data_IF_840974076896
#
_entry.id   IF_840974076896
#
_cell.length_a   1.000
_cell.length_b   1.000
_cell.length_c   1.000
_cell.angle_alpha   90.00
_cell.angle_beta   90.00
_cell.angle_gamma   90.00
#
_symmetry.space_group_name_H-M   'P 1'
#
loop_
_entity.id
_entity.type
_entity.pdbx_description
1 polymer ?
#
# COMPACT_ATOMS: atom_id res chain seq x y z
N UNK A 1 58.59 10.58 -18.17
CA UNK A 1 57.88 10.15 -19.33
C UNK A 1 56.18 8.45 -18.85
N UNK A 2 55.52 9.38 -17.84
CA UNK A 2 55.37 8.33 -17.24
C UNK A 2 53.05 8.22 -17.42
N UNK A 3 52.37 9.37 -17.90
CA UNK A 3 51.48 9.50 -17.85
C UNK A 3 50.74 8.38 -19.24
N UNK A 4 51.48 8.83 -20.25
CA UNK A 4 51.04 8.28 -21.72
C UNK A 4 50.72 6.64 -21.45
N UNK A 5 51.27 5.78 -20.65
CA UNK A 5 51.47 4.37 -20.57
C UNK A 5 50.09 3.78 -19.65
N UNK A 6 49.79 4.67 -18.70
CA UNK A 6 48.97 4.43 -17.93
C UNK A 6 47.37 4.61 -18.87
N UNK A 7 47.60 6.03 -19.81
CA UNK A 7 46.27 5.95 -20.36
C UNK A 7 46.09 5.16 -21.34
N UNK A 8 47.56 4.07 -22.02
CA UNK A 8 47.49 2.95 -23.07
C UNK A 8 46.52 1.99 -22.57
N UNK A 9 47.14 1.33 -21.43
CA UNK A 9 46.85 0.24 -20.34
C UNK A 9 45.39 0.14 -19.71
N UNK A 10 44.12 1.53 -19.51
CA UNK A 10 43.49 1.96 -19.35
C UNK A 10 42.27 2.05 -20.37
N UNK A 11 43.07 1.83 -21.75
CA UNK A 11 41.94 2.28 -22.85
C UNK A 11 42.12 0.03 -23.43
N UNK A 12 42.92 -0.15 -23.19
CA UNK A 12 43.32 -1.72 -23.44
C UNK A 12 42.06 -2.58 -22.35
N UNK A 13 42.11 -2.33 -21.05
CA UNK A 13 41.20 -2.49 -19.78
C UNK A 13 39.75 -2.00 -20.23
N UNK A 14 39.19 -1.18 -20.83
CA UNK A 14 38.12 -0.79 -21.49
C UNK A 14 37.64 -1.67 -22.72
N UNK A 15 38.66 -1.64 -23.72
CA UNK A 15 38.30 -2.60 -24.64
C UNK A 15 38.40 -3.92 -24.22
N UNK A 16 39.22 -4.54 -23.78
CA UNK A 16 38.87 -5.80 -23.25
C UNK A 16 37.64 -6.04 -22.29
N UNK A 17 36.74 -4.98 -21.73
CA UNK A 17 36.03 -4.86 -20.88
C UNK A 17 34.43 -5.32 -21.98
N UNK A 18 34.59 -3.77 -23.03
CA UNK A 18 33.53 -4.01 -24.27
C UNK A 18 33.56 -5.52 -24.77
N UNK A 19 34.72 -6.01 -25.53
CA UNK A 19 34.51 -7.41 -26.19
C UNK A 19 33.65 -8.31 -25.43
N UNK A 20 34.25 -8.31 -24.42
CA UNK A 20 33.91 -9.33 -22.82
C UNK A 20 32.46 -9.07 -22.87
N UNK A 21 31.74 -7.87 -22.62
CA UNK A 21 30.33 -7.99 -22.91
C UNK A 21 29.56 -7.99 -24.22
N UNK A 22 30.21 -7.55 -25.23
CA UNK A 22 29.52 -8.19 -26.27
C UNK A 22 29.23 -9.26 -26.79
N UNK A 23 30.82 -9.94 -26.57
CA UNK A 23 30.54 -11.44 -26.28
C UNK A 23 29.21 -12.33 -25.74
N UNK A 24 29.03 -11.75 -24.62
CA UNK A 24 27.80 -12.17 -23.76
C UNK A 24 26.60 -11.40 -24.51
N UNK A 25 26.18 -10.51 -25.00
CA UNK A 25 25.31 -9.60 -25.17
C UNK A 25 24.89 -10.06 -27.05
N UNK A 26 25.61 -10.34 -27.28
CA UNK A 26 25.67 -10.73 -28.84
C UNK A 26 25.17 -12.10 -28.15
N UNK A 27 24.89 -13.51 -27.63
CA UNK A 27 24.42 -14.71 -27.86
C UNK A 27 22.88 -14.60 -27.79
N UNK A 28 22.22 -15.61 -27.81
CA UNK A 28 20.79 -15.82 -28.89
C UNK A 28 19.82 -15.47 -27.07
N UNK A 29 19.98 -15.70 -26.01
CA UNK A 29 19.65 -14.91 -25.31
C UNK A 29 18.78 -13.38 -24.84
N UNK A 30 19.87 -12.58 -25.08
CA UNK A 30 20.02 -11.36 -25.31
C UNK A 30 19.37 -10.65 -26.77
N UNK A 31 18.83 -11.11 -27.03
CA UNK A 31 18.06 -10.69 -28.93
C UNK A 31 17.14 -9.57 -28.00
N UNK A 32 15.93 -9.62 -27.07
CA UNK A 32 15.32 -8.95 -26.79
C UNK A 32 15.84 -7.61 -26.08
N UNK A 33 17.05 -8.01 -25.42
CA UNK A 33 18.11 -6.80 -24.96
C UNK A 33 18.22 -5.56 -26.31
N UNK A 34 18.84 -6.23 -27.57
CA UNK A 34 19.34 -5.32 -28.63
C UNK A 34 18.79 -4.39 -29.26
N UNK A 35 17.35 -4.74 -29.27
CA UNK A 35 16.82 -4.02 -30.10
C UNK A 35 16.48 -2.97 -29.54
N UNK A 36 16.24 -2.85 -28.31
CA UNK A 36 16.02 -1.21 -27.05
C UNK A 36 16.88 -0.58 -26.78
N UNK A 37 16.93 0.54 -27.39
CA UNK A 37 17.84 1.80 -27.01
C UNK A 37 18.78 1.68 -25.69
N UNK A 38 19.81 2.07 -25.96
CA UNK A 38 20.67 2.47 -23.97
C UNK A 38 20.26 2.88 -23.54
N UNK A 39 19.73 3.88 -23.70
CA UNK A 39 18.94 5.25 -22.52
C UNK A 39 18.05 4.28 -21.42
N UNK A 40 17.55 2.85 -22.22
CA UNK A 40 16.61 2.51 -20.69
C UNK A 40 17.00 1.61 -19.41
N UNK A 41 18.24 1.46 -20.11
CA UNK A 41 19.32 1.05 -18.83
C UNK A 41 20.10 2.22 -18.20
N UNK A 42 19.86 3.77 -18.03
CA UNK A 42 20.46 4.85 -17.34
C UNK A 42 19.36 4.97 -15.74
N UNK A 43 19.95 5.54 -15.12
CA UNK A 43 19.56 6.07 -14.01
C UNK A 43 19.98 7.83 -14.31
N UNK A 44 18.41 8.22 -12.95
CA UNK A 44 19.22 9.63 -13.21
C UNK A 44 20.23 10.26 -12.01
N UNK A 45 20.87 9.17 -11.09
CA UNK A 45 22.33 9.58 -10.58
C UNK A 45 23.25 9.00 -11.59
N UNK A 46 23.49 8.89 -12.92
CA UNK A 46 23.99 8.48 -13.93
C UNK A 46 24.92 9.45 -14.13
N UNK A 47 26.08 9.84 -13.70
CA UNK A 47 27.09 10.78 -14.38
C UNK A 47 28.01 10.84 -15.11
N UNK A 48 28.57 11.64 -16.63
CA UNK A 48 29.05 11.61 -17.87
C UNK A 48 28.02 10.64 -18.61
N UNK A 49 26.83 10.47 -18.56
CA UNK A 49 26.34 9.33 -19.69
C UNK A 49 26.83 9.94 -21.06
N UNK A 50 27.06 8.76 -21.93
CA UNK A 50 27.31 9.08 -23.68
C UNK A 50 26.17 9.37 -24.70
N UNK A 51 25.63 10.65 -24.17
CA UNK A 51 24.10 11.56 -24.63
C UNK A 51 24.40 11.15 -26.34
N UNK A 52 25.30 10.91 -27.06
CA UNK A 52 25.38 10.60 -28.56
C UNK A 52 25.13 9.32 -28.80
N UNK A 53 25.62 7.76 -28.14
CA UNK A 53 24.79 6.94 -27.89
C UNK A 53 23.82 6.26 -27.30
N UNK A 54 22.76 7.16 -26.51
CA UNK A 54 22.04 6.79 -25.44
C UNK A 54 20.75 6.40 -26.39
N UNK A 55 20.75 6.50 -27.72
CA UNK A 55 19.34 6.47 -28.32
C UNK A 55 19.88 5.96 -29.53
N UNK A 56 21.41 4.38 -29.55
CA UNK A 56 21.58 3.64 -30.44
C UNK A 56 20.88 2.44 -29.70
N UNK A 57 20.31 1.56 -30.06
CA UNK A 57 19.56 0.13 -29.87
C UNK A 57 20.93 -0.33 -29.09
N UNK A 58 21.00 -1.69 -28.61
CA UNK A 58 22.16 -1.94 -27.94
C UNK A 58 22.99 -2.98 -29.00
N UNK A 59 21.94 -3.21 -30.11
CA UNK A 59 22.51 -4.39 -31.40
C UNK A 59 23.36 -3.15 -31.84
N UNK A 60 22.84 -1.73 -32.35
CA UNK A 60 23.71 -1.26 -32.96
C UNK A 60 25.21 -0.78 -32.37
N UNK A 61 25.28 -0.39 -31.21
CA UNK A 61 26.57 0.01 -30.62
C UNK A 61 26.97 -1.44 -30.34
N UNK A 62 26.67 -2.81 -30.58
CA UNK A 62 27.63 -3.97 -30.65
C UNK A 62 27.89 -4.09 -31.80
N UNK A 63 27.11 -3.76 -32.80
CA UNK A 63 27.94 -4.14 -34.04
C UNK A 63 29.11 -3.51 -34.47
N UNK A 64 29.58 -2.28 -33.71
CA UNK A 64 30.74 -1.88 -34.09
C UNK A 64 31.77 -2.35 -33.21
N UNK A 65 33.04 -2.01 -34.07
CA UNK A 65 34.25 -2.24 -33.19
C UNK A 65 34.34 -1.09 -32.17
N UNK A 66 34.98 -1.52 -31.31
CA UNK A 66 35.33 -0.44 -30.08
C UNK A 66 36.13 1.15 -30.33
N UNK A 67 37.04 0.70 -31.50
CA UNK A 67 37.58 2.10 -32.21
C UNK A 67 36.35 3.25 -32.40
N UNK A 68 35.45 2.96 -33.29
CA UNK A 68 34.68 3.77 -33.83
C UNK A 68 33.91 4.37 -32.62
N UNK A 69 33.66 3.50 -31.66
CA UNK A 69 32.91 4.40 -30.26
C UNK A 69 33.85 4.93 -29.57
N UNK A 70 34.83 4.76 -29.75
CA UNK A 70 36.13 5.71 -28.93
C UNK A 70 35.98 7.10 -29.86
N UNK A 71 36.19 7.31 -30.89
CA UNK A 71 36.12 8.13 -32.03
C UNK A 71 35.29 9.11 -32.37
N UNK A 72 33.83 7.98 -31.72
CA UNK A 72 32.76 8.95 -31.46
C UNK A 72 32.79 10.80 -30.78
N UNK A 73 32.47 11.77 -31.82
CA UNK A 73 32.39 13.07 -31.00
C UNK A 73 32.10 13.70 -29.76
N UNK A 74 33.08 13.93 -29.00
CA UNK A 74 32.53 14.27 -27.65
C UNK A 74 32.05 13.23 -26.62
N UNK A 75 32.93 12.13 -26.74
CA UNK A 75 32.76 10.79 -26.15
C UNK A 75 34.30 10.57 -25.92
N UNK A 76 34.44 10.89 -24.63
CA UNK A 76 35.86 10.82 -24.03
C UNK A 76 35.80 9.78 -23.11
N UNK A 77 37.08 8.89 -23.07
CA UNK A 77 37.33 8.27 -21.90
C UNK A 77 36.38 7.89 -20.93
N UNK A 78 36.33 8.80 -20.18
CA UNK A 78 35.02 8.71 -18.96
C UNK A 78 34.12 8.40 -19.03
N UNK A 79 33.06 8.93 -20.37
CA UNK A 79 32.27 8.13 -21.11
C UNK A 79 32.48 6.82 -21.59
N UNK A 80 32.96 6.68 -22.06
CA UNK A 80 33.52 5.63 -22.50
C UNK A 80 33.00 4.28 -21.31
N UNK A 81 33.54 4.56 -20.10
CA UNK A 81 33.55 4.02 -18.75
C UNK A 81 32.04 4.24 -18.32
N UNK A 82 31.09 5.15 -18.85
CA UNK A 82 29.67 5.11 -18.27
C UNK A 82 29.09 3.86 -19.58
N UNK A 83 29.47 3.78 -20.88
CA UNK A 83 29.02 2.90 -21.88
C UNK A 83 28.84 1.26 -20.90
N UNK A 84 30.30 1.38 -20.71
CA UNK A 84 30.54 -0.14 -19.95
C UNK A 84 29.90 -0.17 -18.84
N UNK A 85 29.42 0.55 -18.26
CA UNK A 85 28.51 0.29 -16.77
C UNK A 85 26.58 0.14 -16.98
N UNK A 86 26.42 0.78 -18.28
CA UNK A 86 25.43 0.49 -19.16
C UNK A 86 24.96 -0.57 -19.84
N UNK A 87 26.25 -1.34 -20.72
CA UNK A 87 26.09 -2.24 -20.94
C UNK A 87 26.43 -3.43 -20.17
N UNK A 88 26.90 -3.35 -18.70
CA UNK A 88 27.19 -4.50 -17.77
C UNK A 88 25.70 -4.68 -17.39
N UNK A 89 24.61 -3.23 -17.23
CA UNK A 89 23.11 -3.39 -16.58
C UNK A 89 22.77 -4.27 -17.46
N UNK A 90 22.73 -4.05 -18.98
CA UNK A 90 21.96 -4.98 -19.80
C UNK A 90 22.45 -6.28 -19.68
N UNK A 91 23.89 -6.82 -19.47
CA UNK A 91 24.39 -8.26 -19.16
C UNK A 91 23.60 -8.73 -17.91
N UNK A 92 23.54 -8.02 -16.93
CA UNK A 92 23.49 -8.11 -15.79
C UNK A 92 21.52 -8.06 -15.66
N UNK A 93 20.26 -7.98 -16.65
CA UNK A 93 19.14 -7.58 -16.95
C UNK A 93 19.35 -9.49 -17.18
N UNK A 94 18.22 -10.33 -16.41
CA UNK A 94 17.72 -11.37 -16.93
C UNK A 94 16.76 -11.08 -18.42
N UNK A 95 17.42 -11.65 -19.46
CA UNK A 95 16.72 -12.10 -20.80
C UNK A 95 15.63 -12.57 -21.22
N UNK A 96 15.34 -13.29 -20.06
CA UNK A 96 14.10 -14.16 -20.56
C UNK A 96 12.59 -13.47 -19.57
N UNK A 97 13.17 -12.56 -18.97
CA UNK A 97 12.17 -11.63 -17.96
C UNK A 97 11.72 -10.28 -18.80
N UNK A 98 12.14 -9.79 -19.46
CA UNK A 98 12.12 -9.08 -20.76
C UNK A 98 10.65 -9.01 -21.63
N UNK A 99 9.29 -8.74 -21.75
CA UNK A 99 8.56 -9.14 -22.17
C UNK A 99 8.81 -9.27 -23.73
N UNK A 100 8.49 -10.57 -23.61
CA UNK A 100 8.08 -11.08 -25.02
C UNK A 100 6.69 -11.73 -24.66
N UNK A 101 6.69 -12.48 -25.87
CA UNK A 101 4.79 -13.40 -25.75
C UNK A 101 5.76 -14.69 -24.96
N UNK A 102 5.02 -14.56 -23.56
CA UNK A 102 4.73 -15.51 -22.93
C UNK A 102 5.82 -16.94 -23.07
N UNK A 103 6.70 -17.56 -21.91
CA UNK A 103 6.96 -18.94 -21.03
C UNK A 103 7.77 -18.86 -20.57
N UNK A 104 7.82 -18.98 -19.76
CA UNK A 104 8.55 -19.68 -18.09
C UNK A 104 10.48 -19.99 -18.41
N UNK A 105 10.94 -19.94 -17.61
CA UNK A 105 11.30 -19.65 -16.05
C UNK A 105 13.14 -19.09 -16.38
N UNK A 106 13.32 -18.51 -14.67
CA UNK A 106 13.11 -19.07 -13.32
C UNK A 106 13.86 -18.61 -12.61
N UNK A 107 14.78 -18.47 -11.01
CA UNK A 107 15.15 -18.38 -10.03
C UNK A 107 15.92 -17.18 -10.29
N UNK A 108 16.68 -16.64 -9.71
CA UNK A 108 18.05 -16.38 -9.13
C UNK A 108 17.71 -15.60 -7.27
N UNK A 109 18.99 -15.85 -6.74
CA UNK A 109 19.24 -15.68 -5.04
C UNK A 109 20.38 -14.41 -5.10
N UNK A 110 20.13 -14.31 -3.64
CA UNK A 110 21.22 -13.35 -2.70
C UNK A 110 21.44 -11.93 -3.51
N UNK A 111 21.77 -11.37 -2.58
CA UNK A 111 22.17 -10.48 -1.19
C UNK A 111 21.95 -9.21 -1.12
N UNK A 112 21.44 -8.58 0.55
CA UNK A 112 21.90 -7.47 1.36
C UNK A 112 20.42 -7.31 2.42
N UNK A 113 21.06 -6.71 3.52
CA UNK A 113 20.14 -6.48 5.20
C UNK A 113 19.27 -5.15 4.11
N UNK A 114 18.32 -5.73 4.34
CA UNK A 114 16.98 -4.60 4.24
C UNK A 114 16.78 -3.80 5.12
N UNK A 115 16.82 -2.44 5.01
CA UNK A 115 15.73 -1.20 5.05
C UNK A 115 14.59 -1.63 5.05
N UNK A 116 13.32 -1.41 5.79
CA UNK A 116 12.33 -2.05 5.84
C UNK A 116 11.37 -2.90 4.92
N UNK A 117 11.63 -2.54 3.13
CA UNK A 117 11.52 -2.41 1.84
C UNK A 117 12.20 -2.57 0.99
N UNK A 118 13.78 -2.53 1.33
CA UNK A 118 14.37 -2.25 0.23
C UNK A 118 14.55 -1.07 -1.20
N UNK A 119 13.37 -0.59 -1.33
CA UNK A 119 13.05 0.35 -2.76
C UNK A 119 13.41 1.52 -2.18
N UNK A 120 14.37 1.89 -3.65
CA UNK A 120 14.61 3.14 -3.60
C UNK A 120 14.44 3.89 -5.49
N UNK A 121 13.68 4.32 -5.46
CA UNK A 121 12.88 4.78 -6.43
C UNK A 121 13.64 5.51 -7.78
N UNK A 122 14.97 5.98 -7.42
CA UNK A 122 16.12 6.61 -8.00
C UNK A 122 17.02 5.23 -8.83
N UNK A 123 16.95 4.03 -8.27
CA UNK A 123 17.61 3.05 -8.87
C UNK A 123 16.41 2.71 -10.05
N UNK A 124 15.69 2.40 -10.33
CA UNK A 124 14.20 2.23 -11.23
C UNK A 124 14.86 2.75 -12.47
N UNK A 125 15.16 2.20 -13.52
CA UNK A 125 15.49 2.25 -14.93
C UNK A 125 14.14 2.05 -16.07
N UNK A 126 14.07 2.28 -16.83
CA UNK A 126 12.71 2.15 -17.84
C UNK A 126 12.67 0.87 -18.33
N UNK A 127 13.95 -0.40 -18.23
CA UNK A 127 13.39 -2.08 -18.19
C UNK A 127 12.81 -2.35 -16.93
N UNK A 128 12.89 -1.62 -16.22
CA UNK A 128 12.84 -2.24 -14.89
C UNK A 128 11.37 -2.14 -14.57
N UNK A 129 10.90 -0.79 -14.82
CA UNK A 129 9.31 -0.25 -14.83
C UNK A 129 8.78 -1.25 -15.90
N UNK A 130 8.96 -1.64 -16.87
CA UNK A 130 8.39 -2.52 -17.92
C UNK A 130 8.42 -3.62 -17.38
N UNK A 131 9.11 -4.23 -16.89
CA UNK A 131 8.75 -5.86 -16.42
C UNK A 131 7.65 -5.66 -15.40
N UNK A 132 7.61 -4.73 -14.72
CA UNK A 132 7.09 -4.44 -13.45
C UNK A 132 5.46 -4.26 -13.91
N UNK A 133 5.29 -3.77 -15.05
CA UNK A 133 3.90 -3.36 -15.13
C UNK A 133 3.65 -4.85 -16.04
N UNK A 134 4.38 -4.98 -16.74
CA UNK A 134 4.53 -6.78 -17.67
C UNK A 134 3.78 -8.04 -16.44
N UNK A 135 4.12 -7.88 -15.09
CA UNK A 135 3.95 -8.33 -14.29
C UNK A 135 2.35 -8.77 -13.93
N UNK A 136 2.09 -6.64 -13.85
CA UNK A 136 0.81 -6.48 -13.55
C UNK A 136 -0.70 -6.91 -14.69
N UNK A 137 -0.18 -6.77 -15.72
CA UNK A 137 -0.92 -7.45 -16.76
C UNK A 137 -1.09 -8.92 -16.35
N UNK A 138 0.13 -10.03 -16.91
CA UNK A 138 0.06 -10.84 -16.70
C UNK A 138 -0.56 -11.78 -16.00
N UNK A 139 -0.78 -11.63 -14.70
CA UNK A 139 -1.26 -11.23 -13.52
C UNK A 139 -2.93 -11.06 -13.63
N UNK A 140 -3.40 -10.14 -14.79
CA UNK A 140 -5.14 -9.78 -13.94
C UNK A 140 -5.11 -8.69 -13.49
N UNK A 141 -3.98 -8.05 -12.45
CA UNK A 141 -3.84 -7.79 -11.41
C UNK A 141 -4.22 -5.51 -11.84
N UNK A 142 -4.97 -5.78 -13.54
CA UNK A 142 -4.95 -4.07 -13.40
C UNK A 142 -5.75 -3.40 -13.05
N UNK A 143 -7.33 -3.78 -12.23
CA UNK A 143 -8.44 -3.40 -11.94
C UNK A 143 -7.99 -3.21 -10.13
N UNK A 144 -6.93 -3.64 -9.67
CA UNK A 144 -6.93 -3.20 -8.27
C UNK A 144 -5.82 -2.08 -7.74
N UNK A 145 -6.60 -1.47 -6.78
CA UNK A 145 -6.03 -0.13 -6.57
C UNK A 145 -4.73 -0.07 -5.87
N UNK A 146 -4.17 1.02 -5.93
CA UNK A 146 -2.90 1.24 -5.23
C UNK A 146 -2.86 1.11 -3.48
N UNK A 147 -4.14 1.42 -3.09
CA UNK A 147 -3.99 1.75 -1.45
C UNK A 147 -4.71 0.44 -1.28
N UNK A 148 -5.56 -0.41 -1.76
CA UNK A 148 -5.11 -1.78 -1.71
C UNK A 148 -3.76 -2.54 -1.46
N UNK A 149 -3.02 -2.30 -2.47
CA UNK A 149 -1.73 -3.18 -2.58
C UNK A 149 -0.67 -2.50 -2.30
N UNK A 150 -0.38 -1.19 -1.58
CA UNK A 150 0.39 -0.85 -0.99
C UNK A 150 1.07 -1.18 0.70
N UNK A 151 2.83 -0.94 0.45
CA UNK A 151 2.94 -1.38 2.01
C UNK A 151 2.27 -0.63 3.45
N UNK A 152 1.83 0.61 3.32
CA UNK A 152 1.29 1.33 4.21
C UNK A 152 1.17 2.65 4.13
N UNK A 153 -0.29 2.88 3.72
CA UNK A 153 -1.36 4.83 3.56
C UNK A 153 -0.57 5.47 4.14
N UNK A 154 0.41 4.87 4.97
CA UNK A 154 0.89 6.30 5.77
C UNK A 154 1.60 7.59 5.07
N UNK A 155 2.64 6.97 3.65
CA UNK A 155 3.33 7.40 2.89
C UNK A 155 2.55 7.87 1.53
N UNK A 156 1.14 7.50 1.45
CA UNK A 156 0.77 7.70 0.35
C UNK A 156 -0.64 8.68 0.16
N UNK A 157 -0.23 9.72 -0.48
CA UNK A 157 -1.79 10.63 -0.12
C UNK A 157 -2.95 9.66 -1.01
N UNK A 158 -4.43 10.62 0.13
CA UNK A 158 -5.84 9.93 -0.77
C UNK A 158 -5.72 9.95 -1.89
N UNK A 159 -6.09 10.98 -2.56
CA UNK A 159 -6.05 11.40 -3.80
C UNK A 159 -5.96 9.77 -4.87
N UNK A 160 -4.68 9.43 -4.42
CA UNK A 160 -4.33 8.02 -5.39
C UNK A 160 -4.71 6.56 -4.60
N UNK A 161 -5.36 6.63 -3.41
CA UNK A 161 -5.69 5.56 -2.79
C UNK A 161 -6.56 4.35 -3.24
N UNK A 162 -7.68 5.09 -4.12
CA UNK A 162 -8.56 4.32 -4.90
C UNK A 162 -8.62 4.41 -6.84
N UNK A 163 -6.95 4.74 -7.10
CA UNK A 163 -6.13 4.48 -8.56
C UNK A 163 -6.21 3.08 -8.96
N UNK A 164 -7.15 2.68 -9.75
CA UNK A 164 -6.27 1.36 -10.28
C UNK A 164 -4.99 1.12 -11.21
N UNK A 165 -4.67 0.12 -10.88
CA UNK A 165 -3.10 -0.11 -11.36
C UNK A 165 -2.74 0.40 -12.69
N UNK A 166 -4.07 -0.10 -13.29
CA UNK A 166 -4.05 0.09 -15.07
C UNK A 166 -4.15 1.47 -15.47
N UNK A 167 -4.67 2.31 -14.87
CA UNK A 167 -4.31 3.68 -15.11
C UNK A 167 -2.76 4.53 -15.58
N UNK A 168 -1.83 3.88 -14.88
CA UNK A 168 -0.20 3.37 -14.91
C UNK A 168 0.40 2.45 -16.37
N UNK A 169 -0.47 1.74 -16.46
CA UNK A 169 0.18 0.65 -17.63
C UNK A 169 1.04 1.18 -18.61
N UNK A 170 0.56 2.00 -19.11
CA UNK A 170 0.80 2.13 -20.79
C UNK A 170 1.33 3.39 -20.93
N UNK A 171 2.15 4.17 -19.37
CA UNK A 171 3.14 5.50 -19.37
C UNK A 171 4.35 4.84 -19.34
N UNK A 172 5.64 4.95 -19.64
CA UNK A 172 7.29 4.98 -19.26
C UNK A 172 7.15 5.99 -17.94
N UNK A 173 8.44 4.93 -17.40
CA UNK A 173 8.65 5.54 -16.26
C UNK A 173 8.97 7.25 -16.31
N UNK A 174 9.69 7.70 -17.67
CA UNK A 174 9.79 9.12 -17.38
C UNK A 174 8.12 10.02 -18.13
N UNK A 175 7.55 9.19 -18.39
CA UNK A 175 5.57 9.44 -18.09
C UNK A 175 5.53 10.00 -17.33
N UNK A 176 5.44 8.63 -16.15
CA UNK A 176 4.83 8.85 -14.30
C UNK A 176 5.77 10.16 -14.22
N UNK A 177 6.92 10.07 -13.94
CA UNK A 177 7.87 11.03 -13.63
C UNK A 177 7.42 12.35 -14.23
N UNK A 178 6.91 12.32 -15.43
CA UNK A 178 6.34 13.96 -15.93
C UNK A 178 4.47 14.27 -15.66
N UNK A 179 3.92 13.14 -15.05
CA UNK A 179 2.97 13.61 -14.42
C UNK A 179 2.38 15.08 -13.68
N UNK A 180 2.09 15.69 -14.41
CA UNK A 180 1.46 17.30 -13.42
C UNK A 180 0.90 16.99 -12.80
N UNK A 181 0.40 16.00 -12.25
CA UNK A 181 -0.65 16.20 -10.93
C UNK A 181 -0.14 15.03 -9.80
N UNK A 182 0.92 14.93 -10.37
CA UNK A 182 2.13 13.47 -9.16
C UNK A 182 3.20 13.94 -9.07
N UNK A 183 3.67 14.49 -7.81
CA UNK A 183 4.58 15.23 -7.37
C UNK A 183 5.07 13.94 -6.96
N UNK A 184 6.53 14.30 -6.55
CA UNK A 184 7.96 12.81 -6.53
C UNK A 184 6.67 11.64 -5.24
N UNK A 185 6.58 12.30 -4.39
CA UNK A 185 5.92 11.50 -2.92
C UNK A 185 4.77 10.13 -3.86
N UNK A 186 4.26 10.78 -4.83
CA UNK A 186 3.20 10.00 -5.39
C UNK A 186 3.83 9.26 -6.69
N UNK A 187 4.38 9.68 -7.47
CA UNK A 187 5.70 8.69 -8.08
C UNK A 187 6.50 7.56 -6.95
N UNK A 188 7.15 7.71 -6.64
CA UNK A 188 7.59 6.82 -5.31
C UNK A 188 6.54 5.77 -4.75
N UNK A 189 4.89 6.71 -4.11
CA UNK A 189 4.09 5.13 -4.18
C UNK A 189 3.78 3.98 -5.18
N UNK A 190 3.49 4.73 -6.35
CA UNK A 190 3.20 4.20 -7.52
C UNK A 190 4.83 3.19 -7.55
N UNK A 191 5.32 3.48 -7.79
CA UNK A 191 6.34 2.21 -8.21
C UNK A 191 7.22 1.19 -7.32
N UNK A 192 6.72 2.08 -5.68
CA UNK A 192 6.71 1.31 -4.84
C UNK A 192 5.58 0.07 -4.71
N UNK A 193 4.42 0.14 -4.58
CA UNK A 193 3.41 -0.38 -5.30
C UNK A 193 4.02 -1.48 -6.30
N UNK A 194 3.84 -1.19 -7.74
CA UNK A 194 4.34 -1.58 -8.35
C UNK A 194 5.47 -3.18 -8.98
N UNK A 195 6.96 -2.16 -7.85
CA UNK A 195 7.66 -3.14 -6.80
C UNK A 195 6.99 -4.29 -5.99
N UNK A 196 6.58 -4.05 -5.10
CA UNK A 196 5.87 -4.97 -4.04
C UNK A 196 4.84 -6.06 -4.88
N UNK A 197 4.39 -5.76 -6.13
CA UNK A 197 3.12 -6.55 -6.60
C UNK A 197 4.17 -7.37 -7.39
N UNK A 198 5.05 -6.82 -8.23
CA UNK A 198 6.12 -7.52 -8.77
C UNK A 198 6.75 -8.41 -7.91
N UNK A 199 7.62 -8.24 -6.82
CA UNK A 199 8.29 -9.34 -5.88
C UNK A 199 7.30 -10.41 -5.61
N UNK A 200 5.85 -9.82 -5.57
CA UNK A 200 5.15 -11.20 -4.82
C UNK A 200 4.37 -12.25 -6.07
N UNK A 201 4.49 -11.87 -7.35
CA UNK A 201 4.53 -12.44 -8.31
C UNK A 201 5.35 -12.81 -9.70
N UNK A 202 6.41 -12.64 -9.44
CA UNK A 202 7.89 -12.97 -10.07
C UNK A 202 8.43 -14.38 -10.09
N UNK A 203 8.31 -15.28 -10.86
CA UNK A 203 8.29 -16.74 -10.74
C UNK A 203 6.50 -17.32 -11.20
N UNK A 204 6.03 -16.94 -10.50
CA UNK A 204 4.56 -17.49 -10.86
C UNK A 204 4.05 -17.70 -12.20
N UNK A 205 4.00 -18.89 -12.54
CA UNK A 205 3.30 -18.80 -13.91
C UNK A 205 1.65 -18.85 -13.91
N UNK A 206 0.95 -18.25 -15.12
CA UNK A 206 -0.22 -18.04 -15.06
C UNK A 206 -0.83 -19.36 -15.00
N UNK A 207 -1.99 -19.95 -14.88
CA UNK A 207 -3.06 -20.70 -15.32
C UNK A 207 -4.37 -20.46 -15.47
N UNK A 208 -4.76 -21.00 -16.74
CA UNK A 208 -6.05 -20.38 -17.06
C UNK A 208 -6.88 -20.94 -16.31
N UNK A 209 -7.26 -22.03 -15.58
CA UNK A 209 -7.75 -22.15 -14.39
C UNK A 209 -7.67 -21.57 -13.14
N UNK A 210 -7.09 -20.57 -12.75
CA UNK A 210 -6.30 -20.03 -11.25
C UNK A 210 -6.58 -18.68 -11.42
N UNK A 211 -7.36 -17.71 -10.53
CA UNK A 211 -7.31 -16.42 -10.36
C UNK A 211 -6.43 -16.07 -9.52
N UNK A 212 -4.98 -14.92 -9.42
CA UNK A 212 -4.20 -14.47 -8.51
C UNK A 212 -5.31 -13.36 -8.06
N UNK A 213 -5.27 -13.23 -6.54
CA UNK A 213 -5.82 -12.63 -5.23
C UNK A 213 -4.79 -12.17 -4.72
N UNK A 214 -4.26 -10.79 -4.54
CA UNK A 214 -3.75 -10.23 -3.95
C UNK A 214 -4.70 -9.39 -2.80
N UNK A 215 -4.24 -9.69 -1.42
CA UNK A 215 -4.99 -8.94 0.00
C UNK A 215 -3.85 -8.80 0.82
N UNK A 216 -3.95 -7.71 1.93
CA UNK A 216 -3.29 -7.96 3.15
C UNK A 216 -3.77 -8.89 4.04
N UNK A 217 -2.69 -9.76 4.83
CA UNK A 217 -3.02 -11.25 5.67
C UNK A 217 -3.72 -10.76 6.92
N UNK A 218 -4.12 -9.68 7.10
CA UNK A 218 -4.93 -9.27 8.17
C UNK A 218 -6.25 -9.20 8.02
N UNK A 219 -6.87 -8.47 6.44
CA UNK A 219 -7.87 -8.70 5.70
C UNK A 219 -8.19 -10.26 5.76
N UNK A 220 -7.68 -10.62 4.74
CA UNK A 220 -7.33 -12.17 4.39
C UNK A 220 -8.32 -13.58 5.67
N UNK A 221 -7.46 -13.39 6.87
CA UNK A 221 -7.91 -13.70 8.24
C UNK A 221 -9.31 -13.29 8.82
N UNK A 222 -9.52 -12.35 8.64
CA UNK A 222 -10.98 -11.45 9.02
C UNK A 222 -11.79 -12.15 7.85
N UNK A 223 -11.60 -11.71 6.49
CA UNK A 223 -12.64 -12.43 5.61
C UNK A 223 -12.85 -13.91 5.56
N UNK A 224 -11.65 -14.90 6.00
CA UNK A 224 -12.01 -16.22 6.69
C UNK A 224 -13.28 -16.70 7.38
N UNK A 225 -12.75 -15.52 8.61
CA UNK A 225 -13.69 -15.80 9.65
C UNK A 225 -14.88 -14.85 9.32
N UNK A 226 -15.25 -14.50 9.08
CA UNK A 226 -16.54 -14.02 8.73
C UNK A 226 -17.53 -14.73 7.88
N UNK A 227 -16.67 -15.31 6.86
CA UNK A 227 -17.04 -16.50 6.04
C UNK A 227 -17.50 -17.54 6.89
N UNK A 228 -16.66 -18.01 7.35
CA UNK A 228 -17.32 -19.10 8.54
C UNK A 228 -17.82 -18.61 9.49
N UNK A 229 -18.49 -17.68 9.68
CA UNK A 229 -19.55 -17.01 10.85
C UNK A 229 -20.80 -17.22 10.37
N UNK A 230 -21.17 -16.70 9.09
CA UNK A 230 -21.46 -16.73 8.21
C UNK A 230 -22.48 -18.16 7.90
N UNK A 231 -21.64 -19.10 7.71
CA UNK A 231 -21.81 -20.48 7.27
C UNK A 231 -21.98 -21.41 8.65
N UNK A 232 -21.76 -21.15 9.79
CA UNK A 232 -21.76 -21.75 11.07
C UNK A 232 -22.80 -21.31 11.89
N UNK A 233 -23.91 -21.73 12.38
CA UNK A 233 -24.73 -21.69 13.39
C UNK A 233 -24.14 -21.02 14.34
N UNK A 234 -24.77 -19.97 15.27
CA UNK A 234 -24.33 -19.59 16.23
C UNK A 234 -23.32 -18.65 16.76
N UNK A 235 -23.64 -18.00 17.81
CA UNK A 235 -22.61 -16.76 18.08
C UNK A 235 -21.42 -17.20 18.65
N UNK A 236 -20.28 -16.41 18.35
CA UNK A 236 -18.98 -16.21 18.58
C UNK A 236 -18.54 -15.77 20.00
N UNK A 237 -18.05 -16.37 20.46
CA UNK A 237 -17.43 -15.71 22.44
C UNK A 237 -17.25 -14.31 21.98
N UNK A 238 -17.06 -13.46 23.12
CA UNK A 238 -16.28 -12.29 23.15
C UNK A 238 -15.16 -11.86 22.42
N UNK A 239 -13.98 -13.23 23.30
CA UNK A 239 -12.92 -13.28 23.27
C UNK A 239 -12.46 -13.70 21.73
N UNK A 240 -13.39 -14.35 21.02
CA UNK A 240 -13.23 -15.00 19.91
C UNK A 240 -13.60 -13.63 18.86
N UNK A 241 -14.16 -13.06 18.97
CA UNK A 241 -14.44 -11.49 18.07
C UNK A 241 -13.44 -10.83 18.45
N UNK A 242 -13.01 -10.66 19.40
CA UNK A 242 -11.46 -9.92 19.76
C UNK A 242 -10.68 -10.36 19.11
N UNK A 243 -9.80 -11.83 19.44
CA UNK A 243 -9.15 -11.96 18.58
C UNK A 243 -9.15 -12.39 16.89
N UNK A 244 -10.03 -12.71 16.64
CA UNK A 244 -10.55 -12.94 14.62
C UNK A 244 -10.80 -11.77 14.33
N UNK A 245 -11.78 -10.81 15.31
CA UNK A 245 -12.15 -9.47 14.00
C UNK A 245 -11.67 -8.33 14.85
N UNK A 246 -11.61 -7.52 15.52
CA UNK A 246 -10.92 -6.31 16.54
C UNK A 246 -9.69 -6.49 16.22
N UNK A 247 -8.28 -7.43 16.71
CA UNK A 247 -7.33 -6.89 16.82
C UNK A 247 -6.64 -7.01 15.49
N UNK A 248 -6.96 -8.15 14.32
CA UNK A 248 -6.30 -8.04 12.86
C UNK A 248 -7.06 -7.00 12.40
N UNK A 249 -8.21 -6.18 12.72
CA UNK A 249 -8.25 -5.07 12.00
C UNK A 249 -7.78 -3.54 12.61
N UNK A 250 -7.44 -3.79 13.99
CA UNK A 250 -6.73 -2.58 14.97
C UNK A 250 -5.21 -2.92 14.09
N UNK A 251 -4.66 -4.27 13.95
CA UNK A 251 -3.17 -3.67 13.64
C UNK A 251 -3.06 -3.18 12.34
N UNK A 252 -4.43 -3.86 11.38
CA UNK A 252 -4.39 -3.05 10.03
C UNK A 252 -4.19 -1.28 10.42
N UNK A 253 -4.91 -0.62 10.81
CA UNK A 253 -5.10 0.72 11.17
C UNK A 253 -3.47 1.02 11.59
N UNK A 254 -2.79 0.21 12.63
CA UNK A 254 -1.43 0.51 13.19
C UNK A 254 -0.40 0.19 11.98
N UNK A 255 -0.86 -0.44 10.81
CA UNK A 255 0.16 -0.05 9.48
C UNK A 255 0.10 0.88 8.91
N UNK A 256 -1.65 1.33 8.88
CA UNK A 256 -1.53 2.60 7.64
C UNK A 256 -1.65 3.71 8.50
N UNK A 257 -2.31 4.19 9.80
CA UNK A 257 -2.56 5.24 10.62
C UNK A 257 -1.66 5.73 11.19
N UNK A 258 -1.39 6.97 11.83
CA UNK A 258 -0.57 7.65 12.75
C UNK A 258 -1.32 7.29 14.08
N UNK A 259 -0.02 7.11 15.34
CA UNK A 259 -0.39 7.00 16.63
C UNK A 259 -1.54 7.73 16.94
N UNK A 260 -2.37 8.63 16.71
CA UNK A 260 -3.36 9.41 17.34
C UNK A 260 -4.48 8.84 16.85
N UNK A 261 -4.64 8.22 15.43
CA UNK A 261 -5.74 7.68 15.33
C UNK A 261 -6.13 6.42 15.55
N UNK A 262 -4.56 5.37 15.57
CA UNK A 262 -4.33 3.68 16.20
C UNK A 262 -5.05 3.83 17.64
N UNK A 263 -4.75 5.00 18.71
CA UNK A 263 -5.02 5.25 19.83
C UNK A 263 -6.54 5.70 19.93
N UNK A 264 -7.02 6.28 18.93
CA UNK A 264 -8.80 6.84 19.02
C UNK A 264 -8.99 5.42 18.57
N UNK A 265 -8.65 5.18 17.89
CA UNK A 265 -9.13 3.12 17.65
C UNK A 265 -9.33 2.02 18.81
N UNK A 266 -8.11 2.27 19.58
CA UNK A 266 -8.13 0.94 20.88
C UNK A 266 -8.96 1.77 21.62
N UNK A 267 -9.01 2.88 22.43
CA UNK A 267 -10.18 3.73 22.69
C UNK A 267 -11.56 3.60 23.01
N UNK A 268 -11.57 3.33 21.40
CA UNK A 268 -13.26 2.95 20.39
C UNK A 268 -13.92 2.03 20.71
N UNK A 269 -13.11 1.39 20.65
CA UNK A 269 -12.77 -0.86 20.69
C UNK A 269 -12.94 -1.21 21.65
N UNK A 270 -12.18 -0.47 22.95
CA UNK A 270 -11.73 -0.94 24.55
C UNK A 270 -10.86 -1.92 24.12
N UNK A 271 -9.56 -1.41 23.22
CA UNK A 271 -8.76 -3.39 23.56
C UNK A 271 -7.77 -3.17 24.54
N UNK A 272 -7.82 -1.57 25.46
CA UNK A 272 -6.56 -1.87 26.64
C UNK A 272 -7.41 -0.79 27.61
N UNK A 273 -8.75 -1.35 27.34
CA UNK A 273 -10.22 -0.46 28.78
C UNK A 273 -11.41 -1.25 28.50
N UNK A 274 -12.27 -0.24 28.87
CA UNK A 274 -13.61 0.16 28.62
C UNK A 274 -13.76 1.18 27.27
N UNK A 275 -14.86 0.46 26.69
CA UNK A 275 -14.89 1.43 25.56
C UNK A 275 -15.29 2.62 25.43
N UNK A 276 -14.47 3.82 25.01
CA UNK A 276 -14.99 5.15 25.35
C UNK A 276 -15.68 5.96 24.14
N UNK A 277 -16.38 6.83 25.05
CA UNK A 277 -17.40 7.90 24.20
C UNK A 277 -16.98 9.09 23.34
N UNK A 278 -16.90 9.13 21.96
CA UNK A 278 -16.49 10.80 21.34
C UNK A 278 -15.99 11.73 22.44
N UNK A 279 -17.32 12.12 23.23
CA UNK A 279 -16.44 13.06 24.51
C UNK A 279 -15.62 12.70 25.68
N UNK A 280 -15.53 11.30 25.34
CA UNK A 280 -14.26 11.28 26.57
C UNK A 280 -12.50 11.00 25.51
N UNK A 281 -12.95 10.39 24.45
CA UNK A 281 -11.71 10.24 23.38
C UNK A 281 -11.25 11.85 23.42
N UNK A 282 -11.96 12.96 22.86
CA UNK A 282 -12.21 14.06 22.15
C UNK A 282 -11.07 14.35 23.93
N UNK A 283 -11.47 14.82 24.96
CA UNK A 283 -11.08 15.28 26.33
C UNK A 283 -9.44 14.18 26.38
N UNK A 284 -9.46 12.95 26.52
CA UNK A 284 -8.26 12.23 26.77
C UNK A 284 -7.08 12.66 25.48
N UNK A 285 -7.54 12.84 24.43
CA UNK A 285 -6.71 13.27 23.28
C UNK A 285 -6.25 14.48 23.10
N UNK A 286 -6.39 15.53 23.61
CA UNK A 286 -6.61 17.18 23.80
C UNK A 286 -7.39 17.15 22.28
N UNK A 287 -8.68 17.03 21.92
CA UNK A 287 -9.15 17.36 20.46
C UNK A 287 -10.58 18.01 20.74
N UNK A 288 -11.10 18.30 19.46
CA UNK A 288 -12.16 19.25 19.13
C UNK A 288 -13.03 17.76 18.63
N UNK A 289 -14.37 17.67 19.21
CA UNK A 289 -14.89 16.75 18.99
C UNK A 289 -15.17 16.54 17.22
N UNK A 290 -15.18 17.86 16.58
CA UNK A 290 -14.82 18.02 14.44
C UNK A 290 -14.01 17.44 14.82
N UNK A 291 -12.71 17.60 15.03
CA UNK A 291 -11.54 16.96 14.93
C UNK A 291 -11.62 14.71 15.14
N UNK A 292 -11.90 14.91 16.07
CA UNK A 292 -12.45 13.23 16.65
C UNK A 292 -13.33 12.80 15.54
N UNK A 293 -14.33 13.13 15.09
CA UNK A 293 -15.29 12.81 13.71
C UNK A 293 -14.50 12.68 12.64
N UNK A 294 -13.50 13.69 11.98
CA UNK A 294 -12.66 13.75 11.02
C UNK A 294 -11.68 12.60 11.24
N UNK A 295 -11.00 12.11 12.41
CA UNK A 295 -10.18 10.92 12.48
C UNK A 295 -10.88 9.34 12.49
N UNK A 296 -12.33 9.71 13.40
CA UNK A 296 -13.51 8.40 12.52
C UNK A 296 -13.75 8.02 11.34
N UNK A 297 -13.36 9.28 10.72
CA UNK A 297 -13.81 9.38 9.04
C UNK A 297 -12.77 8.77 8.22
N UNK A 298 -11.58 9.23 8.57
CA UNK A 298 -9.93 8.75 8.12
C UNK A 298 -10.11 7.18 8.31
N UNK A 299 -9.95 6.54 9.83
CA UNK A 299 -10.63 5.00 10.01
C UNK A 299 -11.52 4.15 8.57
N UNK A 300 -11.98 4.74 8.43
CA UNK A 300 -13.49 4.09 7.29
C UNK A 300 -12.27 4.45 6.04
N UNK A 301 -12.12 5.49 5.44
CA UNK A 301 -11.42 5.72 4.12
C UNK A 301 -10.50 4.60 4.17
N UNK A 302 -9.47 4.42 5.14
CA UNK A 302 -8.63 3.46 5.00
C UNK A 302 -9.05 2.03 5.11
N UNK A 303 -10.20 1.61 5.54
CA UNK A 303 -11.27 0.23 5.77
C UNK A 303 -11.73 0.07 4.75
N UNK A 304 -11.93 1.11 3.89
CA UNK A 304 -13.18 1.14 2.40
C UNK A 304 -11.85 0.76 1.54
N UNK A 305 -10.95 1.14 2.05
CA UNK A 305 -9.42 0.90 0.23
C UNK A 305 -8.96 -0.56 1.38
N UNK A 306 -9.07 -0.83 2.15
CA UNK A 306 -8.15 -1.98 2.49
C UNK A 306 -8.64 -3.51 2.05
N UNK A 307 -10.58 -2.90 2.24
CA UNK A 307 -11.71 -4.52 2.54
C UNK A 307 -12.60 -3.44 1.60
N UNK A 308 -12.39 -3.89 0.63
CA UNK A 308 -14.03 -2.97 0.01
C UNK A 308 -15.08 -3.80 0.39
N UNK A 309 -15.05 -5.18 0.27
CA UNK A 309 -16.25 -6.21 0.37
C UNK A 309 -16.65 -6.16 1.89
N UNK A 310 -15.77 -5.21 2.92
CA UNK A 310 -16.20 -5.37 4.25
C UNK A 310 -17.33 -5.02 4.52
N UNK A 311 -17.78 -3.69 4.23
CA UNK A 311 -18.93 -3.39 4.52
C UNK A 311 -20.28 -4.41 4.64
N UNK A 312 -20.06 -4.99 3.07
CA UNK A 312 -21.55 -5.92 3.20
C UNK A 312 -21.32 -6.89 3.59
N UNK A 313 -20.25 -7.03 3.82
CA UNK A 313 -19.64 -8.69 4.86
C UNK A 313 -19.90 -8.73 6.38
N UNK A 314 -19.88 -7.72 6.84
CA UNK A 314 -19.98 -7.37 7.84
C UNK A 314 -21.55 -7.13 8.52
N UNK A 315 -22.20 -6.13 7.96
CA UNK A 315 -23.39 -5.88 7.91
C UNK A 315 -24.09 -7.36 8.13
N UNK A 316 -24.14 -8.14 7.12
CA UNK A 316 -24.27 -9.56 7.06
C UNK A 316 -24.18 -10.50 8.21
N UNK A 317 -23.13 -10.41 8.38
CA UNK A 317 -22.59 -10.93 9.48
C UNK A 317 -23.26 -10.64 11.11
N UNK A 318 -23.23 -9.30 11.23
CA UNK A 318 -23.66 -8.99 12.31
C UNK A 318 -25.27 -8.73 12.22
N UNK A 319 -26.18 -9.38 11.21
CA UNK A 319 -27.87 -9.60 11.11
C UNK A 319 -27.81 -10.75 11.63
N UNK A 320 -27.06 -11.52 11.14
CA UNK A 320 -27.08 -13.29 11.47
C UNK A 320 -26.94 -13.46 12.92
N UNK A 321 -25.27 -12.92 13.65
CA UNK A 321 -25.59 -12.82 14.71
C UNK A 321 -26.52 -12.13 16.01
N UNK A 322 -27.06 -10.78 15.35
CA UNK A 322 -28.10 -10.20 16.00
C UNK A 322 -29.23 -11.32 16.23
N UNK A 323 -29.46 -12.15 15.35
CA UNK A 323 -30.37 -12.53 15.18
C UNK A 323 -30.76 -14.16 16.01
N UNK A 324 -29.09 -14.35 15.92
CA UNK A 324 -28.51 -15.95 16.68
C UNK A 324 -29.24 -15.52 18.28
N UNK A 325 -28.40 -14.51 18.64
CA UNK A 325 -27.88 -13.67 19.89
C UNK A 325 -29.81 -13.41 20.49
N UNK A 326 -30.47 -12.74 19.97
CA UNK A 326 -31.58 -12.66 20.42
C UNK A 326 -32.37 -14.04 20.32
N UNK A 327 -32.59 -15.01 20.32
CA UNK A 327 -32.60 -16.45 20.57
C UNK A 327 -32.32 -17.25 21.32
N UNK A 328 -30.65 -16.71 21.75
CA UNK A 328 -29.94 -17.57 22.82
C UNK A 328 -29.55 -16.14 24.44
N UNK A 329 -30.14 -15.37 24.20
CA UNK A 329 -29.82 -14.05 25.39
C UNK A 329 -28.40 -13.80 25.38
N UNK A 330 -28.01 -13.76 24.51
CA UNK A 330 -25.94 -13.54 24.11
C UNK A 330 -26.12 -12.15 24.00
N UNK A 331 -26.56 -11.28 23.76
CA UNK A 331 -26.51 -10.11 23.48
C UNK A 331 -25.26 -9.02 23.81
N UNK A 332 -25.01 -9.66 24.49
CA UNK A 332 -23.88 -8.69 25.17
C UNK A 332 -22.32 -9.11 24.39
N UNK A 333 -22.48 -10.61 24.03
CA UNK A 333 -20.91 -10.82 23.18
C UNK A 333 -20.93 -10.06 21.77
N UNK A 334 -21.86 -9.35 21.57
CA UNK A 334 -21.86 -8.58 20.49
C UNK A 334 -21.78 -7.01 20.78
N UNK A 335 -21.20 -6.68 21.79
CA UNK A 335 -20.83 -5.52 22.18
C UNK A 335 -19.62 -4.74 21.24
N UNK A 336 -18.96 -5.83 21.45
CA UNK A 336 -17.37 -5.05 20.61
C UNK A 336 -17.69 -5.43 19.12
N UNK A 337 -18.23 -6.39 18.50
CA UNK A 337 -18.28 -6.65 17.16
C UNK A 337 -19.23 -4.94 17.10
N UNK A 338 -20.26 -4.74 17.44
CA UNK A 338 -20.95 -3.42 17.11
C UNK A 338 -19.93 -2.41 16.78
N UNK A 339 -19.43 -2.32 18.49
CA UNK A 339 -18.13 -0.86 18.65
C UNK A 339 -17.44 -1.20 16.89
N UNK A 340 -17.10 -2.04 16.60
CA UNK A 340 -16.10 -2.00 15.61
C UNK A 340 -16.26 -2.02 13.99
N UNK A 341 -17.90 -2.64 13.75
CA UNK A 341 -18.92 -2.14 12.76
C UNK A 341 -19.08 -0.85 12.64
N UNK A 342 -19.52 0.08 13.64
CA UNK A 342 -19.77 1.23 13.61
C UNK A 342 -18.78 2.30 14.12
N UNK A 343 -17.34 1.73 14.18
CA UNK A 343 -15.94 2.14 13.91
C UNK A 343 -15.55 2.09 12.71
N UNK A 344 -15.35 1.05 11.84
CA UNK A 344 -14.54 0.50 10.74
C UNK A 344 -15.84 1.06 9.41
N UNK A 345 -17.15 0.63 9.34
CA UNK A 345 -18.43 1.12 8.33
C UNK A 345 -19.06 1.23 8.84
N UNK A 346 -19.03 2.93 9.23
CA UNK A 346 -20.51 3.56 10.01
C UNK A 346 -21.77 3.65 9.05
N UNK A 347 -22.59 3.11 9.89
CA UNK A 347 -24.15 3.62 8.61
C UNK A 347 -23.98 5.03 7.85
N UNK A 348 -23.88 5.71 8.65
CA UNK A 348 -23.81 7.37 8.13
C UNK A 348 -22.45 7.45 7.74
N UNK A 349 -22.18 8.49 7.07
CA UNK A 349 -20.50 9.06 7.26
C UNK A 349 -20.96 10.08 8.28
N UNK A 350 -19.64 10.07 9.12
CA UNK A 350 -19.75 11.43 10.26
C UNK A 350 -19.63 12.78 9.88
N UNK A 351 -20.42 13.46 9.40
CA UNK A 351 -20.15 14.77 8.75
C UNK A 351 -19.73 15.45 10.02
N UNK A 352 -19.48 16.96 9.84
CA UNK A 352 -19.37 17.86 10.94
C UNK A 352 -20.79 18.56 11.28
N UNK A 353 -21.52 18.06 9.98
CA UNK A 353 -23.24 18.94 10.42
C UNK A 353 -24.38 17.14 10.66
N UNK A 354 -23.64 15.88 11.03
CA UNK A 354 -24.12 15.09 11.47
C UNK A 354 -25.16 15.00 12.70
N UNK A 355 -26.36 14.90 12.60
CA UNK A 355 -27.27 15.09 13.73
C UNK A 355 -26.91 14.60 15.00
N UNK A 356 -26.36 15.87 16.19
CA UNK A 356 -25.89 15.83 17.39
C UNK A 356 -27.06 14.80 18.01
N UNK A 357 -26.47 13.42 18.55
CA UNK A 357 -27.17 12.44 19.52
C UNK A 357 -27.90 13.10 20.44
N UNK A 358 -28.83 12.80 20.48
CA UNK A 358 -29.87 13.67 21.08
C UNK A 358 -29.87 12.50 22.27
N UNK A 359 -29.36 13.55 23.58
CA UNK A 359 -29.09 12.69 24.40
C UNK A 359 -30.39 12.08 25.46
N UNK A 360 -30.37 10.92 25.73
CA UNK A 360 -31.22 10.10 26.43
C UNK A 360 -31.38 11.29 27.77
N UNK A 361 -32.92 11.40 28.46
CA UNK A 361 -33.34 11.95 29.28
C UNK A 361 -33.45 11.52 30.30
N UNK A 362 -32.65 10.62 30.87
CA UNK A 362 -32.17 9.96 32.02
C UNK A 362 -31.38 10.01 33.16
N UNK A 363 -31.20 11.07 33.58
CA UNK A 363 -30.76 11.12 34.91
C UNK A 363 -30.82 12.76 35.38
N UNK A 364 -31.35 12.49 35.93
CA UNK A 364 -31.58 13.88 37.34
C UNK A 364 -33.28 13.91 37.85
N UNK A 365 -33.69 13.46 38.37
CA UNK A 365 -35.21 13.22 39.14
C UNK A 365 -35.35 12.39 40.39
N UNK A 366 -33.96 12.42 41.15
CA UNK A 366 -33.91 11.82 42.62
C UNK A 366 -33.12 12.32 43.47
N UNK A 367 -33.46 12.74 44.58
CA UNK A 367 -32.56 13.19 46.32
C UNK A 367 -32.37 14.82 45.91
N UNK A 368 -33.60 15.28 46.22
CA UNK A 368 -33.00 16.12 48.12
C UNK A 368 -34.07 17.02 47.77
N UNK A 369 -34.77 16.88 48.71
CA UNK A 369 -35.87 18.48 49.98
C UNK A 369 -36.23 17.66 51.02
N UNK A 370 -35.29 17.53 51.93
CA UNK A 370 -36.05 17.13 53.38
C UNK A 370 -35.96 19.01 53.87
N UNK A 371 -37.50 18.87 54.05
CA UNK A 371 -38.21 20.35 54.37
C UNK A 371 -38.93 19.89 55.90
N UNK A 372 -38.52 19.84 56.85
CA UNK A 372 -39.30 19.59 58.33
C UNK A 372 -39.89 20.96 58.91
N UNK A 373 -40.73 20.96 58.71
CA UNK A 373 -42.08 22.21 59.53
C UNK A 373 -43.36 21.57 60.14
N UNK A 374 -43.15 21.47 61.21
CA UNK A 374 -44.48 21.15 62.23
C UNK A 374 -45.52 21.28 61.97
N UNK A 375 -46.84 20.83 62.24
CA UNK A 375 -47.97 21.66 61.72
C UNK A 375 -48.31 22.54 63.21
N UNK A 376 -49.08 23.40 63.01
CA UNK A 376 -50.15 23.65 63.92
C UNK A 376 -51.75 24.30 63.54
N UNK A 377 -52.45 23.89 64.47
CA UNK A 377 -53.76 22.64 64.72
C UNK A 377 -54.96 23.97 64.51
N UNK A 378 -55.97 23.78 63.88
CA UNK A 378 -57.20 25.23 63.62
C UNK A 378 -58.13 25.73 64.81
N UNK A 379 -58.85 26.66 64.47
CA UNK A 379 -59.70 27.15 65.05
C UNK A 379 -60.22 28.50 64.06
N UNK A 380 -61.58 28.80 63.79
CA UNK A 380 -62.66 28.41 63.80
C UNK A 380 -64.07 28.63 63.40
N UNK A 381 -64.93 28.34 62.92
CA UNK A 381 -66.56 28.55 62.37
C UNK A 381 -66.58 30.70 62.56
N UNK A 382 -67.24 30.90 61.51
CA UNK A 382 -68.68 31.68 61.55
C UNK A 382 -68.29 33.28 60.76
N UNK A 383 -68.83 33.53 60.94
CA UNK A 383 -69.18 35.09 59.98
C UNK A 383 -70.08 36.00 61.20
N UNK A 384 -69.23 37.39 60.91
CA UNK A 384 -69.27 38.18 62.11
C UNK A 384 -68.74 38.00 63.41
#
# INVERSE_FOLDING_TARGET
MGASRNTSLERLQIAGRFESLRKILLSEAYVNCRDKPLADWALPTDRRLPLALLGRTVGDLLSRPFSELEETPGIGYKKLQSLLRLLARVANTDPWRLPVEATACSQAKESGEPSANGFDPDTVSEVVWERWRASVVRHGLQAETLGRLTPSLKHMTRVIWNRPLGDYIDLPLAGIRALKTHGEKRVRAILEVFYCVHCLVDGMQPQEHLAVRLIPRRIDAVEQWVGRGLQTPGVPKAEEIRQRFVEPLVDQIRVDATQQIVSLAENRLGVEGPITSVRRCARQLGLTRARVYQLLNEINDIMNVRWPNGRQQVYRLLEKFEGEAAATGRSDQLVQLRAAVELFYPRHRRGADGPMERAGKEDRAAGSENGHGEPQRPQMAGQR
#
